data_IF_112524522363
#
_entry.id   IF_112524522363
#
_cell.length_a   1.000
_cell.length_b   1.000
_cell.length_c   1.000
_cell.angle_alpha   90.00
_cell.angle_beta   90.00
_cell.angle_gamma   90.00
#
_symmetry.space_group_name_H-M   'P 1'
#
loop_
_entity.id
_entity.type
_entity.pdbx_description
1 polymer ?
#
# COMPACT_ATOMS: atom_id res chain seq x y z
N UNK A 1 3.76 -15.50 24.82
CA UNK A 1 4.92 -15.30 24.13
C UNK A 1 4.55 -15.89 23.01
N UNK A 2 4.72 -15.42 21.80
CA UNK A 2 4.03 -15.99 20.50
C UNK A 2 5.44 -15.40 19.83
N UNK A 3 6.09 -15.74 19.50
CA UNK A 3 7.08 -16.12 18.84
C UNK A 3 6.62 -15.96 17.28
N UNK A 4 5.85 -15.39 16.43
CA UNK A 4 5.78 -15.51 15.08
C UNK A 4 7.06 -15.88 14.30
N UNK A 5 7.79 -17.07 13.97
CA UNK A 5 8.43 -17.05 13.18
C UNK A 5 8.00 -16.97 11.78
N UNK A 6 8.36 -15.87 11.28
CA UNK A 6 7.94 -15.68 9.66
C UNK A 6 9.41 -16.62 9.29
N UNK A 7 9.31 -17.93 8.85
CA UNK A 7 10.17 -18.47 8.46
C UNK A 7 10.44 -17.59 6.93
N UNK A 8 12.01 -17.05 6.83
CA UNK A 8 12.23 -16.33 5.94
C UNK A 8 12.39 -17.03 4.72
N UNK A 9 11.44 -17.33 3.72
CA UNK A 9 12.15 -17.77 2.47
C UNK A 9 13.16 -16.96 2.10
N UNK A 10 14.61 -17.07 1.75
CA UNK A 10 15.29 -16.88 1.08
C UNK A 10 14.89 -16.91 -0.32
N UNK A 11 14.53 -15.71 -0.76
CA UNK A 11 14.43 -15.89 -2.33
C UNK A 11 15.60 -16.06 -2.86
N UNK A 12 16.34 -16.76 -2.96
CA UNK A 12 17.09 -17.17 -3.86
C UNK A 12 16.98 -16.56 -5.58
N UNK A 13 18.16 -15.86 -5.92
CA UNK A 13 17.83 -15.17 -7.14
C UNK A 13 18.32 -16.19 -8.06
N UNK A 14 17.39 -17.10 -8.77
CA UNK A 14 17.33 -18.10 -9.70
C UNK A 14 17.93 -17.07 -10.83
N UNK A 15 19.62 -16.69 -10.80
CA UNK A 15 19.94 -15.92 -12.23
C UNK A 15 19.55 -17.31 -13.32
N UNK A 16 18.33 -16.87 -14.01
CA UNK A 16 18.25 -17.28 -15.34
C UNK A 16 19.14 -17.44 -16.59
N UNK A 17 19.71 -18.48 -16.59
CA UNK A 17 20.32 -18.42 -17.61
C UNK A 17 19.51 -18.77 -18.67
N UNK A 18 20.39 -17.66 -19.71
CA UNK A 18 19.57 -17.01 -20.98
C UNK A 18 20.33 -18.28 -22.22
N UNK A 19 19.55 -19.33 -22.58
CA UNK A 19 20.03 -20.70 -23.52
C UNK A 19 19.61 -19.99 -24.58
N UNK A 20 20.24 -19.15 -25.30
CA UNK A 20 20.18 -18.65 -26.60
C UNK A 20 20.30 -19.95 -27.54
N UNK A 21 18.97 -20.48 -28.36
CA UNK A 21 19.27 -20.90 -29.28
C UNK A 21 19.51 -20.15 -30.58
N UNK A 22 20.78 -20.22 -31.16
CA UNK A 22 21.01 -19.62 -32.62
C UNK A 22 20.24 -20.34 -33.25
N UNK A 23 19.44 -20.23 -34.29
CA UNK A 23 19.22 -20.37 -35.60
C UNK A 23 19.27 -19.42 -36.70
N UNK A 24 20.34 -19.54 -37.70
CA UNK A 24 20.54 -18.92 -38.49
C UNK A 24 19.45 -18.59 -39.88
N UNK A 25 19.18 -17.49 -40.26
CA UNK A 25 19.40 -17.07 -42.04
C UNK A 25 20.07 -16.00 -42.18
N UNK A 26 20.80 -15.77 -43.17
CA UNK A 26 21.72 -14.89 -43.79
C UNK A 26 21.21 -14.69 -45.33
N UNK A 27 20.43 -13.37 -45.38
CA UNK A 27 20.72 -12.81 -46.61
C UNK A 27 20.56 -11.16 -46.75
N UNK A 28 21.85 -10.79 -47.56
CA UNK A 28 22.12 -9.46 -47.86
C UNK A 28 20.99 -8.24 -48.18
N UNK A 29 22.21 -7.05 -47.53
CA UNK A 29 22.40 -5.45 -48.18
C UNK A 29 21.38 -5.27 -49.64
N UNK A 30 21.52 -4.32 -49.46
CA UNK A 30 22.71 -2.86 -49.45
C UNK A 30 21.84 -1.52 -49.22
N UNK A 31 22.54 -0.67 -48.92
CA UNK A 31 23.29 0.81 -49.49
C UNK A 31 22.29 2.17 -49.30
N UNK A 32 22.76 2.74 -48.57
CA UNK A 32 22.49 4.56 -49.11
C UNK A 32 23.84 5.05 -47.33
N UNK A 33 24.30 5.53 -47.16
CA UNK A 33 25.88 6.28 -48.11
C UNK A 33 25.58 7.90 -47.42
N UNK A 34 26.18 9.08 -47.10
CA UNK A 34 26.42 10.48 -46.19
C UNK A 34 25.69 10.83 -45.25
N UNK A 35 26.25 11.65 -44.75
CA UNK A 35 27.84 12.93 -44.66
C UNK A 35 28.10 13.05 -43.55
N UNK A 36 29.26 12.83 -43.07
CA UNK A 36 30.67 13.74 -42.74
C UNK A 36 30.33 15.38 -42.05
N UNK A 37 31.19 15.89 -41.42
CA UNK A 37 31.35 17.20 -40.92
C UNK A 37 31.81 16.83 -39.28
N UNK A 38 32.54 17.38 -38.73
CA UNK A 38 33.85 17.60 -38.93
C UNK A 38 34.20 19.19 -38.05
N UNK A 39 35.63 18.97 -37.32
CA UNK A 39 36.26 19.74 -36.56
C UNK A 39 36.63 19.52 -35.09
N UNK A 40 37.67 19.25 -34.94
CA UNK A 40 38.63 19.79 -34.47
C UNK A 40 39.06 20.58 -33.49
N UNK A 41 39.19 20.86 -31.98
CA UNK A 41 40.23 21.99 -31.64
C UNK A 41 41.64 21.20 -30.37
N UNK A 42 42.73 21.80 -31.08
CA UNK A 42 43.83 20.83 -30.20
C UNK A 42 44.13 21.62 -28.79
N UNK A 43 43.77 21.12 -27.43
CA UNK A 43 44.40 21.54 -26.56
C UNK A 43 45.53 20.11 -25.80
N UNK A 44 46.74 21.10 -26.04
CA UNK A 44 48.21 20.03 -25.82
C UNK A 44 48.87 20.92 -24.27
N UNK A 45 48.61 19.99 -23.66
CA UNK A 45 48.80 20.48 -21.90
C UNK A 45 49.69 19.08 -21.41
N UNK A 46 50.73 19.36 -21.26
CA UNK A 46 51.46 18.38 -20.60
C UNK A 46 51.84 18.12 -19.57
N UNK A 47 51.91 17.34 -18.96
CA UNK A 47 52.60 15.99 -17.99
C UNK A 47 52.44 16.69 -16.45
N UNK A 48 51.81 16.38 -15.76
CA UNK A 48 52.67 16.21 -14.45
C UNK A 48 52.21 14.75 -14.07
N UNK A 49 52.43 13.37 -13.89
CA UNK A 49 52.04 12.20 -13.41
C UNK A 49 52.55 12.04 -11.90
N UNK A 50 52.04 12.57 -11.07
CA UNK A 50 51.98 12.10 -9.19
C UNK A 50 51.37 10.92 -9.87
N UNK A 51 52.15 9.86 -9.78
CA UNK A 51 51.47 7.87 -9.68
C UNK A 51 51.62 8.27 -7.84
N UNK A 52 50.10 8.37 -7.75
CA UNK A 52 50.01 7.94 -5.87
C UNK A 52 49.39 6.58 -6.00
N UNK A 53 50.13 5.65 -5.91
CA UNK A 53 50.18 4.40 -5.81
C UNK A 53 48.67 3.90 -5.18
N UNK A 54 47.69 4.19 -6.18
CA UNK A 54 46.11 3.50 -5.66
C UNK A 54 46.42 2.10 -5.49
N UNK A 55 47.09 1.71 -4.10
CA UNK A 55 47.03 0.66 -3.35
C UNK A 55 45.25 -0.23 -3.36
N UNK A 56 45.01 -0.33 -4.76
CA UNK A 56 43.64 -0.68 -4.61
C UNK A 56 43.36 -2.11 -4.14
N UNK A 57 43.17 -1.87 -2.40
CA UNK A 57 42.72 -2.96 -1.63
C UNK A 57 41.98 -3.79 -2.27
N UNK A 58 41.83 -5.61 -2.91
CA UNK A 58 41.82 -5.97 -3.13
C UNK A 58 40.48 -6.23 -2.36
N UNK A 59 39.18 -5.30 -2.12
CA UNK A 59 38.14 -5.51 -1.27
C UNK A 59 37.50 -6.85 -1.85
N UNK A 60 37.06 -8.49 -1.10
CA UNK A 60 36.85 -9.09 -1.43
C UNK A 60 35.17 -9.64 -1.87
N UNK A 61 34.45 -10.17 -2.33
CA UNK A 61 33.68 -10.08 -2.89
C UNK A 61 31.98 -10.02 -1.74
N UNK A 62 32.53 -10.88 -0.22
CA UNK A 62 32.07 -10.74 0.83
C UNK A 62 31.96 -9.43 1.63
N UNK A 63 33.28 -8.27 1.58
CA UNK A 63 33.11 -7.03 2.05
C UNK A 63 32.42 -6.18 1.06
N UNK A 64 32.38 -6.29 -0.71
CA UNK A 64 31.43 -5.91 -1.22
C UNK A 64 30.16 -5.40 -1.16
N UNK A 65 29.72 -7.30 -0.62
CA UNK A 65 28.08 -7.52 -0.36
C UNK A 65 27.77 -6.98 1.07
N UNK A 66 28.36 -7.25 2.32
CA UNK A 66 28.32 -6.48 3.27
C UNK A 66 28.21 -5.44 3.57
N UNK A 67 29.49 -4.45 2.67
CA UNK A 67 29.07 -2.89 2.71
C UNK A 67 27.55 -2.67 1.84
N UNK A 68 27.30 -3.35 0.97
CA UNK A 68 26.00 -2.91 0.22
C UNK A 68 24.96 -3.09 1.03
N UNK A 69 24.51 -3.94 1.71
CA UNK A 69 23.83 -4.55 2.72
C UNK A 69 23.88 -3.56 3.99
N UNK A 70 24.67 -3.14 4.62
CA UNK A 70 25.16 -1.81 5.85
C UNK A 70 24.82 -0.72 5.09
N UNK A 71 24.75 -0.20 3.99
CA UNK A 71 24.42 0.58 2.98
C UNK A 71 22.78 0.77 3.20
N UNK A 72 22.57 -0.72 2.54
CA UNK A 72 20.33 -0.79 2.45
C UNK A 72 19.90 -0.13 3.83
N UNK A 73 20.61 -0.72 5.11
CA UNK A 73 20.45 -0.76 6.76
C UNK A 73 19.85 0.80 6.74
N UNK A 74 21.42 1.50 6.18
CA UNK A 74 21.58 2.85 6.77
C UNK A 74 20.81 3.64 5.60
N UNK A 75 20.32 3.30 5.07
CA UNK A 75 19.17 4.30 4.25
C UNK A 75 17.75 3.76 5.05
N UNK A 76 17.85 2.98 5.23
CA UNK A 76 16.19 2.48 6.34
C UNK A 76 16.32 3.48 7.39
N UNK A 77 17.53 3.53 8.24
CA UNK A 77 17.24 3.88 9.39
C UNK A 77 17.39 5.82 9.29
N UNK A 78 18.06 6.39 8.13
CA UNK A 78 17.88 7.71 8.11
C UNK A 78 16.29 8.25 7.07
N UNK A 79 15.96 7.48 6.67
CA UNK A 79 14.81 7.36 6.41
C UNK A 79 13.82 7.14 7.63
N UNK A 80 13.52 6.63 8.28
CA UNK A 80 12.95 6.46 9.73
C UNK A 80 12.91 7.59 10.46
N UNK A 81 14.56 8.17 10.65
CA UNK A 81 14.46 8.81 11.48
C UNK A 81 14.29 10.51 10.99
N UNK A 82 13.86 10.45 9.99
CA UNK A 82 13.56 11.75 8.86
C UNK A 82 11.72 11.76 8.95
N UNK A 83 11.24 10.38 8.99
CA UNK A 83 9.29 10.10 9.53
C UNK A 83 9.38 10.53 11.48
N UNK A 84 10.21 10.34 12.27
CA UNK A 84 9.83 10.94 13.47
C UNK A 84 10.44 12.20 14.08
N UNK A 85 11.43 12.87 12.47
CA UNK A 85 11.59 14.10 12.86
C UNK A 85 10.50 15.27 12.51
N UNK A 86 9.54 14.41 11.46
CA UNK A 86 8.26 14.79 11.30
C UNK A 86 7.08 14.99 12.25
N UNK A 87 7.10 14.26 13.33
CA UNK A 87 6.26 14.24 14.34
C UNK A 87 6.07 15.49 14.97
N UNK A 88 7.22 16.67 15.06
CA UNK A 88 7.25 18.10 15.72
C UNK A 88 5.96 18.81 14.54
N UNK A 89 6.05 18.52 13.55
CA UNK A 89 5.03 19.08 12.19
C UNK A 89 3.40 19.39 13.22
N UNK A 90 3.24 18.52 13.87
CA UNK A 90 1.46 18.84 14.51
C UNK A 90 1.22 17.64 13.94
N UNK A 91 -0.19 17.65 14.53
CA UNK A 91 -1.14 16.70 13.50
C UNK A 91 -1.57 16.88 12.52
N UNK A 92 -2.26 15.90 11.41
CA UNK A 92 -2.44 16.26 10.30
C UNK A 92 -4.04 16.76 10.41
N UNK A 93 -4.55 17.67 10.01
CA UNK A 93 -5.41 18.83 10.26
C UNK A 93 -6.92 17.89 9.36
N UNK A 94 -8.19 18.06 9.67
CA UNK A 94 -9.08 17.28 8.50
C UNK A 94 -9.27 17.80 7.15
N UNK A 95 -8.77 19.19 6.76
CA UNK A 95 -8.60 19.17 5.46
C UNK A 95 -7.70 18.95 4.32
N UNK A 96 -6.55 18.75 5.32
CA UNK A 96 -5.52 17.79 4.76
C UNK A 96 -5.77 16.66 4.19
N UNK A 97 -5.92 15.63 5.01
CA UNK A 97 -6.42 14.60 5.18
C UNK A 97 -7.78 14.49 4.01
N UNK A 98 -8.80 15.79 4.02
CA UNK A 98 -9.92 15.41 3.22
C UNK A 98 -9.18 15.77 1.69
N UNK A 99 -8.31 16.88 1.53
CA UNK A 99 -7.84 16.77 0.03
C UNK A 99 -7.01 15.75 -0.59
N UNK A 100 -6.10 14.73 0.54
CA UNK A 100 -5.65 13.66 0.36
C UNK A 100 -6.46 12.18 -0.34
N UNK A 101 -7.70 12.72 -0.15
CA UNK A 101 -8.97 11.13 0.35
C UNK A 101 -9.60 11.73 -1.49
N UNK A 102 -9.49 13.42 -1.32
CA UNK A 102 -10.27 13.63 -2.56
C UNK A 102 -9.73 13.58 -4.08
N UNK A 103 -8.39 13.84 -3.31
CA UNK A 103 -7.22 14.07 -4.59
C UNK A 103 -5.91 13.14 -4.21
N UNK A 104 -5.92 12.27 -4.86
CA UNK A 104 -4.73 11.07 -4.73
C UNK A 104 -3.45 11.72 -5.25
N UNK A 105 -2.60 11.53 -4.73
CA UNK A 105 -1.17 12.06 -5.24
C UNK A 105 -0.45 10.93 -6.43
N UNK A 106 -0.87 11.21 -7.16
CA UNK A 106 -0.36 9.79 -8.47
C UNK A 106 1.01 10.43 -8.83
N UNK A 107 1.29 10.90 -8.52
CA UNK A 107 2.74 11.62 -9.18
C UNK A 107 3.68 11.25 -8.03
N UNK A 108 3.05 10.71 -7.17
CA UNK A 108 4.31 10.40 -6.14
C UNK A 108 4.99 9.14 -6.37
N UNK A 109 6.11 8.57 -6.15
CA UNK A 109 6.79 6.94 -6.47
C UNK A 109 6.10 6.30 -5.26
N UNK A 110 5.85 4.94 -5.36
CA UNK A 110 6.07 3.92 -4.17
C UNK A 110 6.31 4.32 -2.46
N UNK A 111 7.39 4.46 -2.72
CA UNK A 111 8.17 4.82 -1.35
C UNK A 111 7.87 6.01 -0.46
N UNK A 112 7.92 6.99 -1.49
CA UNK A 112 7.36 8.62 -1.21
C UNK A 112 5.83 8.56 -0.60
N UNK A 113 5.12 8.03 -1.14
CA UNK A 113 3.51 7.60 -0.73
C UNK A 113 3.47 6.81 0.68
N UNK A 114 4.28 5.92 0.91
CA UNK A 114 4.76 5.37 2.12
C UNK A 114 5.22 6.00 3.26
N UNK A 115 6.04 6.81 2.99
CA UNK A 115 6.78 8.29 4.10
C UNK A 115 5.79 9.06 3.72
N UNK A 116 4.90 9.25 2.93
CA UNK A 116 3.84 10.39 3.75
C UNK A 116 2.78 9.63 4.13
N UNK A 117 2.74 8.93 4.15
CA UNK A 117 1.83 7.58 4.78
C UNK A 117 1.71 7.53 6.09
N UNK A 118 3.00 7.10 6.16
CA UNK A 118 3.78 6.39 7.92
C UNK A 118 3.78 8.05 8.69
N UNK A 119 4.52 9.36 7.62
CA UNK A 119 4.60 10.49 8.74
C UNK A 119 3.47 11.10 8.87
N UNK A 120 2.15 10.68 8.21
CA UNK A 120 0.86 11.49 8.56
C UNK A 120 0.49 10.39 9.69
N UNK A 121 0.64 9.18 9.91
CA UNK A 121 0.13 8.34 10.77
C UNK A 121 0.69 8.57 12.30
N UNK A 122 2.30 8.35 12.16
CA UNK A 122 3.07 9.00 13.62
C UNK A 122 3.07 10.51 13.75
N UNK A 123 2.12 11.22 13.16
CA UNK A 123 2.07 12.36 13.83
C UNK A 123 0.38 12.80 14.59
N UNK A 124 -0.31 11.56 13.87
CA UNK A 124 -2.14 11.23 14.26
C UNK A 124 -2.76 12.46 13.65
N UNK A 125 -4.02 11.99 13.44
CA UNK A 125 -5.30 13.08 12.91
C UNK A 125 -5.70 13.54 14.16
N UNK A 126 -5.98 14.93 13.81
CA UNK A 126 -6.87 16.14 14.69
C UNK A 126 -8.39 15.82 14.76
N UNK A 127 -9.05 15.24 15.57
CA UNK A 127 -9.83 15.00 15.86
C UNK A 127 -10.71 16.67 15.87
N UNK A 128 -11.72 16.90 14.81
CA UNK A 128 -12.45 18.18 14.43
C UNK A 128 -13.80 18.05 13.78
N UNK A 129 -14.40 19.10 13.57
CA UNK A 129 -15.54 19.27 12.48
C UNK A 129 -16.04 19.02 11.08
N UNK A 130 -15.45 17.69 11.10
CA UNK A 130 -15.50 17.07 9.52
C UNK A 130 -17.23 17.53 8.63
N UNK A 131 -18.30 17.94 9.55
CA UNK A 131 -19.06 18.19 8.96
C UNK A 131 -19.22 19.43 7.80
N UNK A 132 -18.07 19.93 8.03
CA UNK A 132 -17.90 21.47 7.39
C UNK A 132 -17.09 21.36 6.14
N UNK A 133 -16.37 20.09 5.87
CA UNK A 133 -15.66 19.74 5.36
C UNK A 133 -16.14 18.59 4.16
N UNK A 134 -17.26 17.91 4.56
CA UNK A 134 -18.23 16.83 4.36
C UNK A 134 -19.45 17.52 3.54
N UNK A 135 -20.20 17.74 4.49
CA UNK A 135 -21.33 18.92 4.34
C UNK A 135 -21.47 19.83 3.22
N UNK A 136 -20.41 20.24 2.47
CA UNK A 136 -20.19 21.46 1.57
C UNK A 136 -20.44 20.35 0.13
N UNK A 137 -20.11 18.93 0.12
CA UNK A 137 -20.88 17.89 -0.70
C UNK A 137 -22.11 17.31 -0.61
N UNK A 138 -22.94 17.37 -1.55
CA UNK A 138 -24.16 17.53 -1.67
C UNK A 138 -24.79 16.01 -1.32
N UNK A 139 -25.33 15.67 0.31
CA UNK A 139 -25.94 14.30 0.62
C UNK A 139 -26.94 13.38 -0.70
N UNK A 140 -27.24 14.50 -1.64
CA UNK A 140 -27.67 13.92 -2.92
C UNK A 140 -26.84 13.26 -4.04
N UNK A 141 -26.44 12.74 -3.77
CA UNK A 141 -25.22 11.94 -5.38
C UNK A 141 -26.26 11.88 -6.90
N UNK A 142 -27.38 11.76 -6.57
CA UNK A 142 -28.42 12.23 -7.81
C UNK A 142 -28.51 13.52 -7.91
N UNK A 143 -28.78 14.80 -7.00
CA UNK A 143 -28.84 16.08 -7.09
C UNK A 143 -27.14 16.01 -7.64
N UNK A 144 -26.09 16.09 -7.55
CA UNK A 144 -25.12 16.49 -7.86
C UNK A 144 -24.25 15.79 -8.97
N UNK A 145 -24.93 14.40 -9.43
CA UNK A 145 -25.17 14.25 -10.76
C UNK A 145 -26.08 15.01 -11.78
N UNK A 146 -26.50 15.57 -11.54
CA UNK A 146 -27.95 16.10 -12.23
C UNK A 146 -27.24 17.96 -12.35
N UNK A 147 -26.67 18.40 -11.38
CA UNK A 147 -25.83 19.71 -11.48
C UNK A 147 -25.12 19.36 -12.02
N UNK A 148 -23.72 18.32 -12.32
CA UNK A 148 -22.44 17.94 -13.19
C UNK A 148 -23.03 17.87 -14.65
N UNK A 149 -24.22 17.47 -14.76
CA UNK A 149 -24.75 17.26 -16.23
C UNK A 149 -25.33 18.82 -16.78
N UNK A 150 -25.71 19.48 -15.72
CA UNK A 150 -26.30 20.75 -16.32
C UNK A 150 -25.23 21.60 -16.46
N UNK A 151 -24.23 21.84 -15.83
CA UNK A 151 -22.89 22.33 -15.91
C UNK A 151 -22.63 22.34 -17.27
N UNK A 152 -21.90 20.55 -17.43
CA UNK A 152 -21.42 20.18 -18.60
C UNK A 152 -22.34 20.77 -19.62
N UNK A 153 -23.59 20.62 -19.55
CA UNK A 153 -24.29 21.37 -21.02
C UNK A 153 -24.40 22.86 -21.22
N UNK A 154 -24.43 23.69 -20.00
CA UNK A 154 -23.91 24.88 -20.19
C UNK A 154 -22.60 25.29 -20.81
N UNK A 155 -21.34 24.54 -20.16
CA UNK A 155 -20.26 24.53 -20.96
C UNK A 155 -19.59 23.82 -22.49
N UNK A 156 -20.79 23.29 -22.82
CA UNK A 156 -20.88 23.11 -24.32
C UNK A 156 -21.85 24.01 -25.13
N UNK A 157 -21.80 25.02 -24.69
CA UNK A 157 -22.62 26.10 -25.13
C UNK A 157 -21.74 27.32 -25.21
N UNK A 158 -20.98 27.41 -24.16
CA UNK A 158 -19.67 28.17 -23.87
C UNK A 158 -18.64 27.59 -23.11
N UNK A 159 -17.75 27.18 -24.00
CA UNK A 159 -16.73 26.57 -23.93
C UNK A 159 -15.63 27.34 -23.01
N UNK A 160 -15.33 26.53 -21.66
CA UNK A 160 -14.07 26.88 -20.72
C UNK A 160 -13.62 26.14 -20.07
N UNK A 161 -12.49 26.05 -20.65
CA UNK A 161 -11.40 24.71 -20.21
C UNK A 161 -11.52 24.49 -18.50
N UNK A 162 -10.95 25.69 -18.30
CA UNK A 162 -10.52 25.63 -16.71
C UNK A 162 -12.08 25.25 -15.88
N UNK A 163 -13.08 25.83 -16.17
CA UNK A 163 -14.34 25.20 -15.46
C UNK A 163 -14.70 24.47 -15.79
N UNK A 164 -14.43 23.51 -16.93
CA UNK A 164 -14.61 22.17 -17.26
C UNK A 164 -13.39 21.00 -16.42
N UNK A 165 -12.60 21.54 -16.51
CA UNK A 165 -11.59 20.74 -15.77
C UNK A 165 -11.94 20.80 -14.10
N UNK A 166 -12.38 21.97 -13.31
CA UNK A 166 -12.39 21.76 -12.04
C UNK A 166 -13.59 21.51 -11.75
N UNK A 167 -14.97 21.44 -12.53
CA UNK A 167 -15.75 20.99 -12.68
C UNK A 167 -15.91 19.14 -12.45
N UNK A 168 -14.66 18.38 -13.36
CA UNK A 168 -14.55 17.12 -13.49
C UNK A 168 -13.74 16.57 -12.44
N UNK A 169 -12.62 17.28 -11.79
CA UNK A 169 -11.55 17.35 -10.86
C UNK A 169 -12.52 17.65 -9.42
N UNK A 170 -13.61 18.40 -9.32
CA UNK A 170 -14.71 18.25 -8.57
C UNK A 170 -15.66 17.26 -8.14
N UNK A 171 -15.89 16.65 -9.55
CA UNK A 171 -17.12 15.35 -9.48
C UNK A 171 -16.06 14.36 -9.26
N UNK A 172 -15.02 14.13 -9.27
CA UNK A 172 -14.25 12.51 -9.41
C UNK A 172 -13.94 12.86 -8.02
N UNK A 173 -13.87 13.51 -6.98
CA UNK A 173 -13.40 14.39 -5.32
C UNK A 173 -14.97 13.53 -4.72
N UNK A 174 -15.92 13.85 -5.46
CA UNK A 174 -17.39 13.44 -4.69
C UNK A 174 -17.44 11.36 -5.22
N UNK A 175 -17.32 10.82 -6.30
CA UNK A 175 -17.38 9.96 -6.15
C UNK A 175 -16.25 9.13 -4.95
N UNK A 176 -14.85 9.89 -4.96
CA UNK A 176 -13.55 9.06 -4.39
C UNK A 176 -14.48 9.36 -2.92
N UNK A 177 -15.15 10.33 -2.24
CA UNK A 177 -15.60 10.51 -0.66
C UNK A 177 -16.49 8.83 -0.24
N UNK A 178 -17.61 9.16 -1.29
CA UNK A 178 -18.25 7.46 -1.06
C UNK A 178 -17.35 6.48 -1.32
N UNK A 179 -16.56 6.12 -2.09
CA UNK A 179 -15.77 4.66 -2.41
C UNK A 179 -14.74 5.00 -0.88
N UNK A 180 -14.54 5.93 -0.38
CA UNK A 180 -13.55 6.06 0.94
C UNK A 180 -13.97 5.51 2.11
N UNK A 181 -15.18 6.13 2.41
CA UNK A 181 -16.09 4.98 2.96
C UNK A 181 -15.92 3.67 2.84
N UNK A 182 -16.44 3.36 2.29
CA UNK A 182 -16.35 1.88 1.64
C UNK A 182 -14.90 1.07 1.95
N UNK A 183 -13.99 2.01 1.71
CA UNK A 183 -12.62 1.57 2.24
C UNK A 183 -12.03 1.38 3.16
N UNK A 184 -12.59 2.43 3.99
CA UNK A 184 -12.48 1.99 5.34
C UNK A 184 -13.67 0.76 5.77
N UNK A 185 -14.46 0.50 5.70
CA UNK A 185 -14.93 -1.19 5.73
C UNK A 185 -14.48 -1.91 5.18
N UNK A 186 -13.94 -1.71 3.98
CA UNK A 186 -12.89 -2.95 3.25
C UNK A 186 -11.79 -3.04 3.70
N UNK A 187 -11.26 -2.25 4.82
CA UNK A 187 -9.75 -2.21 5.54
C UNK A 187 -10.29 -3.17 6.81
N UNK A 188 -11.39 -2.88 7.55
CA UNK A 188 -11.81 -3.44 8.53
C UNK A 188 -11.89 -5.00 8.05
N UNK A 189 -12.92 -5.20 7.09
CA UNK A 189 -12.92 -6.46 6.72
C UNK A 189 -12.20 -7.15 6.21
N UNK A 190 -11.17 -6.41 5.76
CA UNK A 190 -9.73 -7.31 5.36
C UNK A 190 -8.71 -7.74 6.21
N UNK A 191 -8.70 -6.97 7.39
CA UNK A 191 -8.11 -7.22 8.60
C UNK A 191 -8.61 -8.45 9.59
N UNK A 192 -10.30 -8.62 9.55
CA UNK A 192 -10.77 -9.52 10.03
C UNK A 192 -10.35 -11.09 8.88
N UNK A 193 -10.67 -11.38 7.75
CA UNK A 193 -10.38 -12.37 7.20
C UNK A 193 -8.77 -12.77 7.30
N UNK A 194 -7.84 -11.27 7.61
CA UNK A 194 -6.21 -11.80 7.65
C UNK A 194 -6.09 -12.13 8.39
N UNK A 195 -6.85 -12.12 10.35
CA UNK A 195 -6.67 -12.40 11.40
C UNK A 195 -7.44 -14.02 11.62
N UNK A 196 -8.71 -13.99 10.96
CA UNK A 196 -8.92 -15.58 10.97
C UNK A 196 -7.94 -15.95 10.01
N UNK A 197 -7.45 -15.69 8.96
CA UNK A 197 -6.43 -16.96 8.04
C UNK A 197 -5.40 -17.21 8.96
N UNK A 198 -4.56 -15.76 9.52
CA UNK A 198 -3.23 -16.17 10.34
C UNK A 198 -4.24 -17.04 11.75
N UNK A 199 -4.78 -16.87 12.29
CA UNK A 199 -5.37 -18.16 13.94
C UNK A 199 -5.18 -19.41 12.90
N UNK A 200 -5.33 -19.90 11.97
CA UNK A 200 -5.40 -21.25 11.27
C UNK A 200 -3.91 -21.62 11.44
N UNK A 201 -2.87 -21.71 11.87
CA UNK A 201 -1.87 -22.23 12.68
C UNK A 201 -1.38 -23.70 12.99
N UNK A 202 -0.42 -24.25 12.44
CA UNK A 202 -0.29 -25.70 12.97
C UNK A 202 -0.86 -26.87 12.12
N UNK A 203 -0.44 -28.31 13.16
CA UNK A 203 -1.16 -28.95 12.07
C UNK A 203 -2.81 -29.49 11.55
N UNK A 204 -2.65 -29.19 10.07
CA UNK A 204 -3.89 -29.85 9.36
C UNK A 204 -4.32 -28.16 8.95
N UNK A 205 -3.22 -27.08 9.04
CA UNK A 205 -3.31 -25.76 8.64
C UNK A 205 -3.23 -25.87 6.64
N UNK A 206 -2.43 -26.40 6.70
CA UNK A 206 -1.98 -26.78 5.34
C UNK A 206 -3.93 -27.25 4.07
N UNK A 207 -3.84 -28.04 4.82
CA UNK A 207 -5.06 -29.32 4.47
C UNK A 207 -6.15 -28.02 4.55
N UNK A 208 -6.55 -27.32 5.12
CA UNK A 208 -7.29 -25.95 5.57
C UNK A 208 -7.44 -25.30 4.41
N UNK A 209 -6.32 -24.75 4.59
CA UNK A 209 -5.75 -23.79 3.41
C UNK A 209 -6.24 -23.87 1.73
N UNK A 210 -5.89 -25.02 1.90
CA UNK A 210 -5.66 -26.15 0.08
C UNK A 210 -7.41 -26.43 0.05
N UNK A 211 -8.07 -26.52 0.96
CA UNK A 211 -9.55 -26.49 0.97
C UNK A 211 -10.32 -25.25 0.65
N UNK A 212 -9.72 -24.77 1.68
CA UNK A 212 -10.63 -23.21 1.10
C UNK A 212 -10.09 -22.50 0.15
N UNK A 213 -9.08 -22.82 -0.69
CA UNK A 213 -8.79 -22.23 -1.89
C UNK A 213 -9.11 -23.19 -2.67
N UNK A 214 -9.77 -23.99 -2.73
CA UNK A 214 -10.40 -24.98 -3.75
C UNK A 214 -12.21 -24.84 -3.67
N UNK A 215 -12.41 -24.54 -2.58
CA UNK A 215 -14.02 -24.00 -2.55
C UNK A 215 -13.79 -22.52 -2.93
N UNK A 216 -13.06 -21.98 -2.76
CA UNK A 216 -12.79 -20.63 -4.07
C UNK A 216 -13.02 -20.51 -5.26
N UNK A 217 -12.12 -21.38 -5.29
CA UNK A 217 -12.15 -21.53 -7.00
C UNK A 217 -13.35 -22.33 -7.55
N UNK A 218 -13.44 -23.42 -6.82
CA UNK A 218 -15.28 -23.64 -7.40
C UNK A 218 -16.20 -22.63 -7.34
N UNK A 219 -16.46 -21.97 -6.32
CA UNK A 219 -17.29 -20.64 -6.35
C UNK A 219 -17.09 -19.96 -7.60
N UNK A 220 -15.49 -19.18 -7.72
CA UNK A 220 -15.27 -18.66 -8.82
C UNK A 220 -16.00 -19.06 -10.38
N UNK A 221 -16.00 -20.29 -10.79
CA UNK A 221 -16.11 -21.28 -11.94
C UNK A 221 -17.25 -21.94 -12.00
N UNK A 222 -19.03 -21.61 -11.62
CA UNK A 222 -19.84 -21.89 -10.88
C UNK A 222 -20.48 -22.92 -12.22
N UNK A 223 -20.24 -22.43 -13.50
CA UNK A 223 -20.44 -22.93 -14.76
C UNK A 223 -20.06 -24.13 -14.68
N UNK A 224 -19.08 -24.16 -14.34
CA UNK A 224 -18.08 -25.71 -14.51
C UNK A 224 -18.06 -26.77 -13.27
N UNK A 225 -18.97 -26.23 -12.06
CA UNK A 225 -18.82 -26.99 -10.89
C UNK A 225 -20.16 -27.04 -10.23
N UNK A 226 -21.36 -26.21 -10.52
CA UNK A 226 -22.47 -26.15 -9.87
C UNK A 226 -23.31 -27.20 -9.63
N UNK A 227 -23.18 -28.38 -10.79
CA UNK A 227 -24.01 -28.98 -11.64
C UNK A 227 -23.10 -30.56 -11.13
N UNK A 228 -21.89 -30.66 -10.83
CA UNK A 228 -21.12 -32.04 -10.63
C UNK A 228 -21.40 -32.40 -9.50
N UNK A 229 -21.42 -33.78 -9.17
CA UNK A 229 -21.07 -34.80 -8.06
C UNK A 229 -19.54 -34.36 -7.42
N UNK A 230 -19.19 -35.00 -6.26
CA UNK A 230 -18.07 -34.32 -5.39
C UNK A 230 -17.12 -34.98 -5.97
N UNK A 231 -16.84 -36.29 -6.39
CA UNK A 231 -16.28 -37.20 -7.32
C UNK A 231 -15.87 -36.41 -8.85
N UNK A 232 -17.15 -36.23 -9.25
CA UNK A 232 -16.69 -35.36 -11.06
C UNK A 232 -15.96 -34.00 -10.45
N UNK A 233 -15.74 -32.93 -9.38
CA UNK A 233 -15.52 -32.16 -9.31
C UNK A 233 -13.94 -32.30 -8.84
N UNK A 234 -13.76 -33.38 -7.96
CA UNK A 234 -12.29 -33.92 -7.85
C UNK A 234 -11.71 -34.17 -8.55
N UNK A 235 -12.11 -34.67 -10.08
CA UNK A 235 -11.62 -35.03 -11.48
C UNK A 235 -11.92 -33.63 -12.02
N UNK A 236 -12.87 -32.76 -12.08
CA UNK A 236 -12.77 -31.74 -13.28
C UNK A 236 -11.46 -31.25 -12.15
N UNK A 237 -11.12 -30.47 -10.84
CA UNK A 237 -10.35 -30.04 -10.37
C UNK A 237 -8.42 -30.22 -11.13
N UNK A 238 -8.10 -31.88 -10.98
CA UNK A 238 -7.22 -32.25 -11.74
C UNK A 238 -7.16 -31.58 -12.98
N UNK A 239 -8.27 -32.07 -13.97
CA UNK A 239 -7.93 -31.54 -15.36
C UNK A 239 -7.69 -29.97 -15.31
N UNK A 240 -8.29 -28.96 -14.28
CA UNK A 240 -7.84 -27.87 -14.04
C UNK A 240 -6.88 -27.39 -13.53
N UNK A 241 -5.96 -28.24 -13.29
CA UNK A 241 -5.01 -27.67 -12.33
C UNK A 241 -3.88 -26.66 -12.62
N UNK A 242 -3.33 -26.27 -13.70
CA UNK A 242 -2.98 -25.19 -14.39
C UNK A 242 -4.17 -23.74 -13.87
N UNK A 243 -5.17 -23.76 -14.46
CA UNK A 243 -5.83 -22.66 -14.11
C UNK A 243 -6.01 -22.49 -12.45
N UNK A 244 -6.16 -23.39 -11.50
CA UNK A 244 -6.27 -23.35 -10.16
C UNK A 244 -4.70 -23.31 -9.70
N UNK A 245 -3.55 -22.82 -10.01
CA UNK A 245 -2.31 -22.74 -9.87
C UNK A 245 -2.31 -21.26 -9.98
N UNK A 246 -2.89 -21.18 -10.81
CA UNK A 246 -2.89 -19.49 -11.64
C UNK A 246 -3.41 -18.55 -10.80
N UNK A 247 -4.79 -19.20 -10.47
CA UNK A 247 -5.74 -18.66 -9.40
C UNK A 247 -4.69 -18.38 -7.88
N UNK A 248 -4.15 -19.78 -7.47
CA UNK A 248 -4.12 -19.61 -6.15
C UNK A 248 -3.17 -18.56 -6.35
N UNK A 249 -1.70 -18.57 -7.43
CA UNK A 249 -0.75 -17.37 -7.40
C UNK A 249 -1.35 -16.21 -6.92
N UNK A 250 -2.48 -15.55 -7.89
CA UNK A 250 -3.16 -14.31 -8.01
C UNK A 250 -3.28 -14.28 -6.36
N UNK A 251 -4.32 -14.97 -5.76
CA UNK A 251 -5.20 -15.14 -4.22
C UNK A 251 -3.52 -14.84 -3.29
N UNK A 252 -2.14 -15.53 -3.88
CA UNK A 252 -1.48 -15.81 -2.86
C UNK A 252 -0.69 -13.92 -2.30
N UNK A 253 -0.72 -13.12 -3.60
CA UNK A 253 -0.23 -11.60 -3.10
C UNK A 253 -1.23 -11.10 -2.73
N UNK A 254 -2.82 -10.89 -2.74
CA UNK A 254 -3.85 -10.83 -1.85
C UNK A 254 -3.62 -10.98 -0.16
N UNK A 255 -3.07 -12.52 -0.49
CA UNK A 255 -3.10 -12.71 1.26
C UNK A 255 -1.77 -12.19 2.00
N UNK A 256 -0.75 -11.85 0.96
CA UNK A 256 0.11 -11.10 1.38
C UNK A 256 -0.01 -9.77 1.74
N UNK A 257 -0.89 -9.12 0.71
CA UNK A 257 -0.66 -7.13 1.14
C UNK A 257 -2.00 -7.22 2.16
N UNK A 258 -2.85 -8.41 2.66
CA UNK A 258 -4.29 -8.39 3.86
C UNK A 258 -3.07 -9.21 5.36
N UNK A 259 -2.04 -9.81 5.05
CA UNK A 259 -1.19 -9.84 5.79
C UNK A 259 -0.91 -8.77 6.46
N UNK A 260 0.10 -8.07 5.77
CA UNK A 260 0.75 -6.75 6.07
C UNK A 260 -0.51 -5.84 6.31
N UNK A 261 -1.63 -5.95 5.98
CA UNK A 261 -2.42 -4.86 6.34
C UNK A 261 -2.86 -4.94 8.32
N UNK A 262 -2.43 -6.09 8.45
CA UNK A 262 -2.75 -7.11 9.72
C UNK A 262 -1.69 -6.13 10.39
N UNK A 263 -0.11 -6.55 9.58
CA UNK A 263 1.10 -6.03 10.57
C UNK A 263 0.69 -4.75 10.74
N UNK A 264 0.81 -3.72 9.68
CA UNK A 264 0.48 -2.47 10.01
C UNK A 264 -0.83 -2.00 11.03
N UNK A 265 -1.84 -2.53 11.36
CA UNK A 265 -2.93 -2.43 11.97
C UNK A 265 -2.30 -2.86 13.32
N UNK A 266 -1.32 -3.68 13.59
CA UNK A 266 -1.21 -3.79 14.82
C UNK A 266 -0.30 -3.09 15.52
N UNK A 267 0.52 -2.42 14.82
CA UNK A 267 1.43 -1.40 15.13
C UNK A 267 0.80 0.29 15.09
N UNK A 268 -0.14 0.40 14.17
CA UNK A 268 -0.45 1.90 13.82
C UNK A 268 -2.00 2.06 14.33
N UNK A 269 -2.68 0.94 14.61
CA UNK A 269 -4.10 1.28 14.80
C UNK A 269 -4.93 1.57 13.82
N UNK A 270 -5.70 2.58 14.16
CA UNK A 270 -6.70 3.47 13.79
C UNK A 270 -6.22 4.14 12.59
N UNK A 271 -5.00 5.09 12.66
CA UNK A 271 -4.32 5.42 11.62
C UNK A 271 -3.93 4.95 9.99
N UNK A 272 -4.13 3.37 9.87
CA UNK A 272 -4.37 3.09 8.90
C UNK A 272 -5.63 2.82 8.16
N UNK A 273 -6.60 3.02 9.07
CA UNK A 273 -7.93 2.98 8.88
C UNK A 273 -8.34 3.69 7.70
N UNK A 274 -7.59 4.95 8.62
CA UNK A 274 -7.72 6.69 8.28
C UNK A 274 -7.10 6.98 6.69
N UNK A 275 -6.06 6.48 6.58
CA UNK A 275 -5.08 7.18 5.67
C UNK A 275 -5.60 6.20 4.05
N UNK A 276 -5.55 6.41 3.35
CA UNK A 276 -6.28 6.41 2.06
C UNK A 276 -5.08 5.39 1.13
N UNK A 277 -4.31 5.52 1.61
CA UNK A 277 -2.96 4.54 0.70
C UNK A 277 -2.76 3.19 1.57
N UNK A 278 -3.50 2.73 2.83
CA UNK A 278 -3.16 1.26 3.42
C UNK A 278 -4.57 0.48 2.94
N UNK A 279 -4.53 0.19 1.19
CA UNK A 279 -5.48 -0.48 0.92
C UNK A 279 -4.46 -1.78 0.36
N UNK A 280 -5.00 -3.16 -0.05
CA UNK A 280 -4.59 -4.27 -0.43
C UNK A 280 -4.10 -3.84 -1.58
N UNK A 281 -4.29 -3.33 -2.99
CA UNK A 281 -3.68 -3.03 -3.92
C UNK A 281 -2.26 -2.59 -3.81
N UNK A 282 -1.95 -1.39 -2.73
CA UNK A 282 -1.44 -0.09 -2.57
C UNK A 282 0.01 -1.39 -1.69
N UNK A 283 -0.19 -2.06 -0.85
CA UNK A 283 0.28 -2.63 0.06
C UNK A 283 0.92 -4.24 -0.48
N UNK A 284 0.40 -4.40 -1.88
CA UNK A 284 0.56 -5.68 -3.07
C UNK A 284 1.32 -5.38 -4.02
N UNK A 285 0.99 -4.49 -4.99
CA UNK A 285 1.78 -4.49 -5.92
C UNK A 285 2.74 -2.89 -5.96
N UNK A 286 2.10 -1.87 -4.91
CA UNK A 286 2.88 -0.50 -5.10
C UNK A 286 3.79 -0.23 -3.72
N UNK A 287 4.70 -1.43 -3.21
CA UNK A 287 5.24 -1.38 -2.13
C UNK A 287 6.70 -1.05 -2.73
N UNK A 288 7.53 -0.02 -1.73
CA UNK A 288 9.02 -0.16 -1.74
C UNK A 288 9.45 -1.31 -1.35
N UNK A 289 10.78 -1.98 -1.80
CA UNK A 289 11.33 -3.16 -1.57
C UNK A 289 11.82 -3.23 0.10
N UNK A 290 11.57 -2.04 0.25
CA UNK A 290 12.09 -1.82 2.17
C UNK A 290 11.45 -1.68 3.20
N UNK A 291 9.97 -1.82 2.54
CA UNK A 291 8.69 -1.35 3.59
C UNK A 291 9.15 -2.03 5.22
N UNK A 292 8.89 -3.43 5.08
CA UNK A 292 9.18 -3.89 5.76
C UNK A 292 10.08 -3.39 7.01
N UNK A 293 11.67 -3.77 6.48
CA UNK A 293 12.48 -3.10 6.99
C UNK A 293 12.65 -1.66 7.86
N UNK A 294 11.59 -0.96 6.96
CA UNK A 294 11.20 0.45 7.57
C UNK A 294 10.28 0.33 8.65
N UNK A 295 8.95 -0.42 8.47
CA UNK A 295 8.29 -0.89 9.58
C UNK A 295 9.26 -1.38 10.87
N UNK A 296 10.35 -2.20 10.93
CA UNK A 296 10.55 -2.60 11.89
C UNK A 296 11.53 -1.97 12.34
N UNK A 297 12.19 -0.87 11.75
CA UNK A 297 12.94 0.27 12.06
C UNK A 297 12.00 1.33 13.06
N UNK A 298 11.58 1.67 12.69
CA UNK A 298 10.29 2.30 13.17
C UNK A 298 10.13 1.51 14.75
N UNK A 299 9.86 1.00 14.45
CA UNK A 299 9.26 -0.07 16.16
C UNK A 299 10.60 -0.30 17.21
N UNK A 300 11.69 -0.33 16.28
CA UNK A 300 13.08 -0.10 17.32
C UNK A 300 13.05 1.45 17.50
N UNK A 301 13.04 2.45 16.73
CA UNK A 301 13.19 3.55 16.68
C UNK A 301 12.42 4.53 17.92
N UNK A 302 11.53 3.99 17.64
CA UNK A 302 10.33 4.67 18.79
C UNK A 302 9.83 3.94 19.80
N UNK A 303 10.39 4.74 21.19
CA UNK A 303 10.68 3.33 22.52
C UNK A 303 9.09 3.12 22.45
N UNK A 304 9.05 1.88 22.93
CA UNK A 304 7.86 1.49 24.22
C UNK A 304 7.90 2.11 25.29
N UNK A 305 6.43 2.62 25.31
CA UNK A 305 6.10 3.01 26.85
C UNK A 305 6.82 2.95 28.61
N UNK A 306 7.18 1.29 28.53
CA UNK A 306 7.80 1.03 29.59
C UNK A 306 9.46 1.52 29.67
N UNK A 307 10.31 2.04 28.65
CA UNK A 307 11.14 3.14 28.90
C UNK A 307 10.91 3.77 29.50
N UNK A 308 9.81 4.83 29.45
CA UNK A 308 9.39 6.52 29.92
C UNK A 308 8.84 5.74 31.57
N UNK A 309 9.52 5.81 32.15
CA UNK A 309 9.41 5.38 33.72
C UNK A 309 8.05 5.95 34.81
N UNK A 310 7.35 5.79 34.43
CA UNK A 310 6.50 7.06 35.67
C UNK A 310 5.03 7.88 34.76
N UNK A 311 4.73 7.72 33.15
CA UNK A 311 3.50 8.30 32.93
C UNK A 311 3.20 6.68 32.16
N UNK A 312 1.80 6.25 32.97
CA UNK A 312 1.18 4.98 32.20
C UNK A 312 0.72 5.27 31.09
N UNK A 313 0.59 5.94 29.89
CA UNK A 313 0.29 5.62 28.48
C UNK A 313 1.78 6.03 27.19
N UNK A 314 1.78 5.06 26.34
CA UNK A 314 2.53 5.79 25.49
C UNK A 314 1.79 6.60 24.20
N UNK A 315 2.73 7.51 24.17
CA UNK A 315 2.72 8.29 22.77
C UNK A 315 1.89 7.90 21.89
N UNK A 316 1.91 6.31 21.45
CA UNK A 316 1.12 5.46 20.29
C UNK A 316 -0.47 5.16 20.82
N UNK A 317 -0.78 5.37 22.33
CA UNK A 317 -1.83 4.90 22.87
C UNK A 317 -2.76 6.60 22.73
N UNK A 318 -2.09 7.56 22.77
CA UNK A 318 -2.72 8.86 22.86
C UNK A 318 -3.37 9.07 21.44
N UNK A 319 -2.34 8.72 20.63
CA UNK A 319 -2.77 9.07 18.82
C UNK A 319 -3.28 8.15 18.51
N UNK A 320 -3.42 6.89 18.96
CA UNK A 320 -4.61 6.09 19.03
C UNK A 320 -6.23 6.66 19.40
N UNK A 321 -5.95 6.49 20.38
CA UNK A 321 -7.39 7.16 21.13
C UNK A 321 -7.84 8.48 20.18
N UNK A 322 -7.15 9.49 19.75
CA UNK A 322 -7.48 10.58 18.62
C UNK A 322 -7.54 9.91 17.31
N UNK A 323 -6.76 9.32 17.07
CA UNK A 323 -7.06 8.35 15.98
C UNK A 323 -8.88 7.44 15.69
N UNK A 324 -9.06 7.39 16.60
CA UNK A 324 -10.40 6.45 17.00
C UNK A 324 -11.31 7.63 16.56
N UNK A 325 -11.00 8.83 17.35
CA UNK A 325 -12.40 10.00 17.23
C UNK A 325 -12.04 11.05 16.25
N UNK A 326 -11.52 10.70 15.48
CA UNK A 326 -10.73 11.30 14.35
C UNK A 326 -11.82 10.34 12.76
N UNK A 327 -11.65 9.28 13.22
CA UNK A 327 -12.38 8.27 11.90
C UNK A 327 -14.07 8.36 12.21
N UNK A 328 -14.43 8.52 14.00
CA UNK A 328 -15.62 8.37 14.04
C UNK A 328 -16.36 9.40 13.59
N UNK A 329 -15.54 10.98 13.80
CA UNK A 329 -15.92 12.02 13.24
C UNK A 329 -16.30 11.82 11.77
N UNK A 330 -15.36 11.73 11.40
CA UNK A 330 -15.21 11.61 9.57
C UNK A 330 -16.65 10.32 8.87
N UNK A 331 -16.48 9.38 9.73
CA UNK A 331 -17.37 8.03 9.03
C UNK A 331 -18.90 8.83 9.31
N UNK A 332 -19.27 9.63 10.48
CA UNK A 332 -20.19 10.41 11.05
C UNK A 332 -20.96 11.08 10.05
N UNK A 333 -19.73 12.13 9.30
CA UNK A 333 -19.61 13.24 8.83
C UNK A 333 -20.07 12.88 7.07
N UNK A 334 -19.24 11.46 6.88
CA UNK A 334 -19.86 10.73 5.54
C UNK A 334 -21.23 9.65 5.48
N UNK A 335 -21.44 9.20 6.35
CA UNK A 335 -22.93 8.94 6.55
C UNK A 335 -24.14 9.89 6.05
N UNK A 336 -25.10 9.45 5.30
CA UNK A 336 -26.35 10.36 4.46
C UNK A 336 -27.39 10.97 5.77
N UNK A 337 -27.47 9.87 6.19
CA UNK A 337 -28.67 9.71 7.15
C UNK A 337 -28.11 9.56 8.92
N UNK A 338 -29.37 8.87 9.54
CA UNK A 338 -29.30 9.10 11.04
C UNK A 338 -28.87 7.56 11.72
N UNK A 339 -29.91 6.90 10.68
CA UNK A 339 -30.09 5.46 11.32
C UNK A 339 -28.51 4.95 10.29
N UNK A 340 -27.83 4.89 9.78
CA UNK A 340 -26.72 4.76 8.67
C UNK A 340 -25.40 4.89 10.09
N UNK A 341 -25.62 6.45 10.41
CA UNK A 341 -24.51 6.92 11.32
C UNK A 341 -25.03 5.88 12.55
N UNK A 342 -25.48 5.29 12.87
CA UNK A 342 -25.47 4.60 14.04
C UNK A 342 -25.26 3.11 14.23
N UNK A 343 -25.84 2.51 12.62
CA UNK A 343 -25.20 1.30 12.17
C UNK A 343 -23.83 1.14 12.13
N UNK A 344 -23.05 2.16 11.54
CA UNK A 344 -21.59 2.59 10.90
C UNK A 344 -20.99 2.56 12.23
N UNK A 345 -21.35 3.32 13.30
CA UNK A 345 -20.98 3.61 14.93
C UNK A 345 -20.60 2.47 15.54
N UNK A 346 -22.03 1.17 15.31
CA UNK A 346 -22.47 0.12 15.84
C UNK A 346 -20.69 -0.58 15.56
N UNK A 347 -21.08 -0.69 13.89
CA UNK A 347 -20.02 -1.66 13.52
C UNK A 347 -18.55 -1.59 13.56
N UNK A 348 -17.84 -0.29 14.02
CA UNK A 348 -16.87 0.04 13.98
C UNK A 348 -16.43 0.07 15.49
N UNK A 349 -17.53 0.23 16.46
CA UNK A 349 -17.15 -0.27 18.18
C UNK A 349 -17.12 -1.86 18.12
N UNK A 350 -17.98 -2.26 17.38
CA UNK A 350 -18.04 -4.38 17.64
C UNK A 350 -16.67 -4.67 16.79
N UNK A 351 -15.96 -3.76 15.87
CA UNK A 351 -14.86 -4.47 15.59
C UNK A 351 -14.07 -3.91 16.19
N UNK A 352 -13.57 -2.87 17.07
CA UNK A 352 -12.60 -2.49 17.76
C UNK A 352 -12.66 -3.34 19.21
N UNK A 353 -14.20 -3.85 19.55
CA UNK A 353 -14.24 -4.50 21.07
C UNK A 353 -13.57 -6.38 20.70
N UNK A 354 -13.95 -6.94 19.31
CA UNK A 354 -13.52 -7.90 18.61
C UNK A 354 -12.04 -8.27 18.48
N UNK A 355 -11.47 -7.65 18.03
CA UNK A 355 -10.24 -7.03 16.91
C UNK A 355 -9.04 -5.88 17.56
N UNK A 356 -9.03 -5.78 18.91
CA UNK A 356 -8.10 -4.83 19.49
C UNK A 356 -7.05 -4.53 18.43
N UNK A 357 -6.37 -3.44 18.26
CA UNK A 357 -5.17 -3.12 17.97
C UNK A 357 -4.25 -3.97 19.07
N UNK A 358 -3.34 -4.27 18.62
CA UNK A 358 -1.88 -5.03 19.41
C UNK A 358 -0.88 -3.64 19.56
N UNK A 359 -1.24 -2.48 19.73
CA UNK A 359 0.13 -1.27 19.96
C UNK A 359 0.17 -1.79 21.37
N UNK A 360 1.82 -2.22 21.03
CA UNK A 360 2.69 -3.19 22.35
C UNK A 360 2.76 -1.63 23.24
N UNK A 361 2.94 -1.87 24.23
CA UNK A 361 2.82 -0.70 25.38
C UNK A 361 4.79 -0.47 25.35
#
# INVERSE_FOLDING_TARGET
MFSVVIEEEDEDEEEGEDVQQKLSSQEQAPASQDSQGGSQELGVGVQEEEQEGDEEEQETVEEKKERKKAAARLKVIKRAQGLIGGIAAGKVLPSELFKRISHPDLSLKAPQQEDLALGWILRGFEGGSWSNLVGKQDKNVSASTIEFLQLSARLDTTPNLTKRDTNLVNSVGKTQASTYFLDVIHKMETIKCAKEWLAHTGVGSGNYKQEFNTKLFQQAYPRTFRDLSDAAKHKKMVELKNDFRDFKKAREELITARNRLVCCWDYFGTGILIHPFFTAPNLGEKRGKTFKSLLDTLNQLVPPAEAVQGAGRTRFQDVEKENRNALHGLMKALCADAVERTEVKKYIDDFYAAWPSRIRP
#
